data_IF_797802814534
#
_entry.id   IF_797802814534
#
_cell.length_a   1.000
_cell.length_b   1.000
_cell.length_c   1.000
_cell.angle_alpha   90.00
_cell.angle_beta   90.00
_cell.angle_gamma   90.00
#
_symmetry.space_group_name_H-M   'P 1'
#
loop_
_entity.id
_entity.type
_entity.pdbx_description
1 polymer ?
#
# COMPACT_ATOMS: atom_id res chain seq x y z
N UNK A 1 -6.81 6.06 22.97
CA UNK A 1 -5.87 5.20 23.05
C UNK A 1 -5.38 5.30 21.46
N UNK A 2 -3.94 4.72 21.91
CA UNK A 2 -3.30 5.16 20.28
C UNK A 2 -3.64 3.43 20.21
N UNK A 3 -3.99 3.42 18.84
CA UNK A 3 -4.48 2.22 17.98
C UNK A 3 -3.27 2.28 16.79
N UNK A 4 -2.37 1.19 17.06
CA UNK A 4 -1.45 0.54 16.06
C UNK A 4 -1.75 -0.36 15.08
N UNK A 5 -1.21 0.06 14.27
CA UNK A 5 -1.50 -0.95 12.94
C UNK A 5 -0.23 -1.58 12.34
N UNK A 6 -0.22 -3.42 12.50
CA UNK A 6 0.97 -3.73 11.81
C UNK A 6 1.31 -3.23 10.28
N UNK A 7 2.16 -2.50 9.62
CA UNK A 7 2.45 -2.51 8.14
C UNK A 7 2.46 -3.90 7.84
N UNK A 8 2.18 -3.80 6.21
CA UNK A 8 2.54 -4.95 5.24
C UNK A 8 3.04 -4.45 3.84
N UNK A 9 3.82 -5.13 2.90
CA UNK A 9 4.15 -4.26 1.87
C UNK A 9 2.98 -5.11 0.78
N UNK A 10 3.18 -4.22 -0.44
CA UNK A 10 1.98 -5.17 -1.16
C UNK A 10 2.56 -5.91 -1.94
N UNK A 11 3.87 -5.98 -2.05
CA UNK A 11 4.54 -7.61 -2.34
C UNK A 11 4.58 -8.71 -1.48
N UNK A 12 4.56 -8.56 -0.33
CA UNK A 12 4.82 -9.66 0.39
C UNK A 12 3.03 -10.14 1.07
N UNK A 13 1.76 -9.45 -0.08
CA UNK A 13 0.65 -9.69 0.41
C UNK A 13 0.00 -10.43 -0.91
N UNK A 14 0.76 -10.79 -1.87
CA UNK A 14 0.24 -11.36 -3.49
C UNK A 14 -0.63 -12.11 -2.66
N UNK A 15 -1.67 -12.24 -4.09
CA UNK A 15 -2.77 -13.10 -3.98
C UNK A 15 -2.21 -14.64 -4.32
N UNK A 16 -2.66 -15.39 -4.43
CA UNK A 16 -2.02 -17.51 -5.20
C UNK A 16 -2.19 -16.72 -6.19
N UNK A 17 -0.61 -17.49 -7.27
CA UNK A 17 -0.66 -16.70 -8.57
C UNK A 17 -0.55 -15.85 -8.85
N UNK A 18 -0.46 -14.51 -8.21
CA UNK A 18 0.01 -12.98 -8.80
C UNK A 18 1.72 -13.19 -8.31
N UNK A 19 2.79 -12.56 -9.14
CA UNK A 19 3.94 -11.75 -9.01
C UNK A 19 3.90 -11.31 -7.91
N UNK A 20 4.64 -11.22 -6.89
CA UNK A 20 5.02 -9.86 -5.84
C UNK A 20 5.13 -9.02 -5.87
N UNK A 21 5.55 -8.37 -7.38
CA UNK A 21 5.41 -6.91 -8.18
C UNK A 21 4.50 -6.46 -8.54
N UNK A 22 3.36 -7.57 -9.21
CA UNK A 22 2.02 -6.97 -9.22
C UNK A 22 1.05 -6.70 -8.27
N UNK A 23 1.55 -7.51 -7.21
CA UNK A 23 1.05 -7.01 -5.99
C UNK A 23 1.35 -6.04 -5.31
N UNK A 24 2.45 -5.60 -5.41
CA UNK A 24 3.31 -3.86 -5.19
C UNK A 24 2.32 -3.00 -5.29
N UNK A 25 1.43 -2.82 -6.41
CA UNK A 25 0.92 -1.77 -7.13
C UNK A 25 -0.42 -1.56 -6.59
N UNK A 26 -0.74 -2.68 -5.70
CA UNK A 26 -1.99 -2.80 -4.67
C UNK A 26 -3.14 -2.69 -6.07
N UNK A 27 -3.13 -3.34 -7.58
CA UNK A 27 -4.31 -3.29 -8.02
C UNK A 27 -5.32 -4.36 -7.95
N UNK A 28 -6.33 -3.68 -8.74
CA UNK A 28 -8.03 -4.98 -8.46
C UNK A 28 -7.15 -6.51 -8.79
N UNK A 29 -7.68 -7.19 -7.41
CA UNK A 29 -6.95 -8.58 -7.53
C UNK A 29 -5.68 -9.00 -7.15
N UNK A 30 -5.17 -8.41 -6.79
CA UNK A 30 -3.78 -8.69 -6.68
C UNK A 30 -3.28 -9.00 -5.37
N UNK A 31 -4.02 -8.48 -4.15
CA UNK A 31 -3.80 -8.83 -2.78
C UNK A 31 -5.05 -9.98 -2.38
N UNK A 32 -3.57 -10.61 -1.30
CA UNK A 32 -4.18 -11.52 -0.99
C UNK A 32 -4.99 -11.17 0.84
N UNK A 33 -6.53 -11.20 0.76
CA UNK A 33 -7.68 -10.34 2.10
C UNK A 33 -6.85 -10.97 2.90
N UNK A 34 -6.65 -12.22 3.24
CA UNK A 34 -6.12 -12.74 4.63
C UNK A 34 -5.13 -12.42 4.95
N UNK A 35 -3.62 -11.73 4.35
CA UNK A 35 -2.93 -11.31 4.62
C UNK A 35 -3.00 -9.84 4.89
N UNK A 36 -4.17 -8.95 4.37
CA UNK A 36 -3.61 -7.45 4.56
C UNK A 36 -4.91 -7.22 5.78
N UNK A 37 -5.47 -8.24 5.69
CA UNK A 37 -7.06 -7.88 7.05
C UNK A 37 -6.32 -7.27 8.26
N UNK A 38 -7.03 -6.03 8.66
CA UNK A 38 -6.57 -5.17 9.80
C UNK A 38 -4.97 -4.43 9.63
N UNK A 39 -4.63 -4.54 9.00
CA UNK A 39 -2.69 -4.09 8.31
C UNK A 39 -3.34 -2.70 7.17
N UNK A 40 -2.22 -1.91 7.63
CA UNK A 40 -1.93 -1.18 6.84
C UNK A 40 -1.19 -1.05 5.54
N UNK A 41 -0.96 -1.01 4.23
CA UNK A 41 -0.71 -1.56 3.58
C UNK A 41 0.13 -0.57 2.51
N UNK A 42 1.55 -0.71 1.89
CA UNK A 42 2.85 -0.11 1.37
C UNK A 42 2.32 -0.61 0.22
N UNK A 43 1.72 0.44 -1.19
CA UNK A 43 1.74 0.22 -2.09
C UNK A 43 2.29 1.27 -2.73
N UNK A 44 2.75 0.67 -4.63
CA UNK A 44 3.49 1.45 -5.19
C UNK A 44 3.04 2.05 -6.39
N UNK A 45 3.00 3.19 -6.70
CA UNK A 45 2.37 3.70 -8.31
C UNK A 45 3.27 2.72 -9.08
N UNK A 46 2.96 2.63 -10.29
CA UNK A 46 3.71 1.86 -11.70
C UNK A 46 3.33 2.38 -12.77
N UNK A 47 2.42 3.57 -13.09
CA UNK A 47 2.50 4.14 -14.02
C UNK A 47 1.76 5.55 -13.78
N UNK A 48 1.88 6.60 -14.32
CA UNK A 48 1.28 7.77 -14.14
C UNK A 48 0.08 7.87 -14.80
N UNK A 49 -0.42 6.71 -15.70
CA UNK A 49 -2.16 6.83 -15.60
C UNK A 49 -2.97 5.93 -14.60
N UNK A 50 -2.27 6.08 -13.54
CA UNK A 50 -2.96 4.81 -12.31
C UNK A 50 -3.96 5.74 -11.65
N UNK A 51 -4.82 5.52 -11.26
CA UNK A 51 -5.79 5.79 -10.22
C UNK A 51 -5.39 5.67 -8.78
N UNK A 52 -4.89 6.65 -8.58
CA UNK A 52 -4.40 6.14 -6.95
C UNK A 52 -5.58 6.34 -5.83
N UNK A 53 -6.46 6.74 -6.15
CA UNK A 53 -7.80 6.43 -5.51
C UNK A 53 -8.59 5.20 -5.64
N UNK A 54 -8.11 4.62 -6.37
CA UNK A 54 -8.61 3.01 -6.70
C UNK A 54 -7.45 1.78 -5.44
N UNK A 55 -6.52 2.42 -5.61
CA UNK A 55 -5.91 1.30 -4.73
C UNK A 55 -5.96 0.99 -3.40
N UNK A 56 -7.13 2.31 -2.67
CA UNK A 56 -7.33 2.49 -1.57
C UNK A 56 -8.43 1.62 -1.78
N UNK A 57 -9.55 1.99 -2.63
CA UNK A 57 -10.65 0.71 -2.90
C UNK A 57 -10.44 -0.46 -2.88
N UNK A 58 -9.50 -1.18 -3.28
CA UNK A 58 -8.93 -2.63 -3.52
C UNK A 58 -8.09 -2.65 -2.21
N UNK A 59 -8.08 -2.19 -1.12
CA UNK A 59 -7.22 -1.87 0.03
C UNK A 59 -8.52 -2.30 1.11
N UNK A 60 -8.86 -1.50 1.24
CA UNK A 60 -10.38 -1.63 1.67
C UNK A 60 -11.11 -2.47 1.54
N UNK A 61 -11.37 -3.45 -0.06
CA UNK A 61 -11.98 -4.37 -0.18
C UNK A 61 -11.34 -5.86 0.43
N UNK A 62 -10.53 -5.65 0.30
CA UNK A 62 -9.18 -6.58 0.88
C UNK A 62 -9.47 -6.67 3.02
N UNK A 63 -10.27 -5.47 3.26
CA UNK A 63 -10.36 -5.61 4.99
C UNK A 63 -8.39 -5.08 5.30
N UNK A 64 -8.26 -4.30 4.44
CA UNK A 64 -6.62 -3.71 4.95
C UNK A 64 -7.75 -2.32 5.74
N UNK A 65 -7.23 -1.65 6.42
CA UNK A 65 -7.22 -0.48 7.63
C UNK A 65 -6.52 0.40 6.94
N UNK A 66 -5.56 1.08 6.51
CA UNK A 66 -5.08 2.12 5.60
C UNK A 66 -3.91 1.68 4.70
N UNK A 67 -3.75 2.85 4.19
CA UNK A 67 -2.38 2.64 2.80
C UNK A 67 -1.39 3.54 2.69
N UNK A 68 0.03 3.40 2.61
CA UNK A 68 0.52 4.17 2.36
C UNK A 68 1.26 3.74 0.82
N UNK A 69 0.79 5.21 0.24
CA UNK A 69 1.36 4.79 -1.41
C UNK A 69 2.61 5.75 -1.92
N UNK A 70 3.91 5.03 -1.54
CA UNK A 70 4.95 5.40 -2.87
C UNK A 70 5.37 5.55 -4.31
N UNK A 71 4.83 7.56 -4.26
CA UNK A 71 4.38 7.61 -5.28
C UNK A 71 5.33 8.87 -6.19
N UNK A 72 6.27 8.47 -7.21
CA UNK A 72 7.51 9.47 -7.33
C UNK A 72 7.13 10.49 -8.60
N UNK A 73 6.03 10.67 -8.84
CA UNK A 73 5.39 11.78 -9.58
C UNK A 73 4.59 12.68 -8.96
N UNK A 74 3.77 12.05 -7.81
CA UNK A 74 2.64 13.21 -7.33
C UNK A 74 3.36 14.14 -6.13
N UNK A 75 4.65 14.81 -6.48
CA UNK A 75 4.82 15.72 -5.37
C UNK A 75 3.87 17.01 -5.42
N UNK A 76 3.79 17.29 -3.97
CA UNK A 76 2.83 18.17 -3.32
C UNK A 76 1.48 18.17 -3.81
N UNK A 77 0.44 16.78 -4.42
CA UNK A 77 -0.43 16.88 -4.27
C UNK A 77 -0.78 15.44 -3.59
N UNK A 78 -2.65 16.53 -3.04
CA UNK A 78 -3.26 15.41 -1.77
C UNK A 78 -3.96 14.61 -2.09
N UNK A 79 -4.05 13.75 -1.91
CA UNK A 79 -5.20 12.58 -2.28
C UNK A 79 -6.27 12.46 -1.24
N UNK A 80 -7.47 12.42 -1.79
CA UNK A 80 -8.56 11.85 -0.81
C UNK A 80 -8.45 10.30 -0.46
N UNK A 81 -8.59 9.37 0.13
CA UNK A 81 -8.10 7.63 -0.07
C UNK A 81 -10.06 7.91 1.05
N UNK A 82 -10.38 6.40 0.39
CA UNK A 82 -11.20 5.66 0.99
C UNK A 82 -10.72 5.10 2.61
N UNK A 83 -9.96 4.95 3.21
CA UNK A 83 -9.95 4.69 4.29
C UNK A 83 -8.34 5.96 4.18
N UNK A 84 -7.81 5.70 5.46
CA UNK A 84 -6.78 6.65 6.25
C UNK A 84 -5.56 5.88 5.13
N UNK A 85 -4.91 6.87 4.68
CA UNK A 85 -3.84 6.73 3.97
C UNK A 85 -2.77 8.02 3.63
N UNK A 86 -1.57 7.78 3.32
CA UNK A 86 -0.76 9.16 2.75
C UNK A 86 -0.01 8.95 1.90
N UNK A 87 1.03 9.61 1.15
CA UNK A 87 1.45 9.62 -0.29
C UNK A 87 2.81 9.94 0.43
N UNK A 88 4.01 9.27 -0.52
CA UNK A 88 5.10 9.29 0.16
C UNK A 88 6.13 9.04 -1.16
N UNK A 89 7.37 10.54 -0.90
CA UNK A 89 8.36 10.25 -2.07
C UNK A 89 9.28 9.00 -2.02
N UNK A 90 9.98 8.59 -2.81
CA UNK A 90 11.23 7.53 -2.71
C UNK A 90 11.90 7.71 -1.51
N UNK A 91 12.21 8.61 -1.56
CA UNK A 91 13.36 9.35 -0.23
C UNK A 91 12.93 8.92 0.74
N UNK A 92 11.20 9.02 1.47
CA UNK A 92 10.84 8.85 2.50
C UNK A 92 10.97 7.32 2.29
N UNK A 93 10.31 6.73 1.15
CA UNK A 93 9.95 5.38 1.44
C UNK A 93 11.58 4.50 1.91
N UNK A 94 12.59 4.72 1.23
CA UNK A 94 14.08 4.12 1.90
C UNK A 94 13.72 4.09 2.97
N UNK A 95 13.26 4.91 4.31
CA UNK A 95 13.16 4.88 5.50
C UNK A 95 12.25 3.79 5.70
N UNK A 96 11.02 4.20 5.51
CA UNK A 96 9.74 2.81 5.72
C UNK A 96 10.37 1.62 5.39
N UNK A 97 10.74 1.09 4.36
CA UNK A 97 11.48 0.27 3.98
C UNK A 97 12.26 -0.43 4.95
N UNK A 98 13.11 0.29 5.09
CA UNK A 98 14.54 0.02 5.74
C UNK A 98 13.63 -0.50 7.45
N UNK A 99 13.18 0.03 8.06
CA UNK A 99 11.91 0.08 9.38
C UNK A 99 11.16 -1.30 9.15
N UNK A 100 10.41 -1.35 7.84
CA UNK A 100 10.06 -2.80 7.84
C UNK A 100 10.60 -4.01 7.67
N UNK A 101 12.10 -4.00 7.10
CA UNK A 101 13.01 -5.11 7.27
C UNK A 101 13.16 -5.14 8.74
N UNK A 102 13.73 -4.76 9.51
CA UNK A 102 13.66 -5.02 10.64
C UNK A 102 12.43 -5.57 11.94
N UNK A 103 11.19 -5.04 11.80
CA UNK A 103 10.32 -5.63 12.18
C UNK A 103 9.96 -7.14 11.80
N UNK A 104 10.02 -8.10 12.48
CA UNK A 104 9.58 -8.76 11.82
C UNK A 104 8.57 -9.62 12.97
#
# INVERSE_FOLDING_TARGET
MENYYSLIAGSAAAAPGIPPKNASFCKNNTLDPTLIKGKIVVCTTELLTDIRAEKAIFVKQGIGVGMILIDPVAKDVIFQFVIHGSVIYPEAAEELQAYMATEK
#
